data_IF_256199062089
#
_entry.id   IF_256199062089
#
_cell.length_a   1.000
_cell.length_b   1.000
_cell.length_c   1.000
_cell.angle_alpha   90.00
_cell.angle_beta   90.00
_cell.angle_gamma   90.00
#
_symmetry.space_group_name_H-M   'P 1'
#
loop_
_entity.id
_entity.type
_entity.pdbx_description
1 polymer ?
#
# COMPACT_ATOMS: atom_id res chain seq x y z
N UNK A 1 -8.52 11.78 -0.50
CA UNK A 1 -8.34 10.96 0.98
C UNK A 1 -7.64 9.68 0.90
N UNK A 2 -6.79 9.32 1.29
CA UNK A 2 -6.52 7.55 1.93
C UNK A 2 -8.08 7.13 1.98
N UNK A 3 -8.28 5.85 1.54
CA UNK A 3 -9.51 5.05 2.21
C UNK A 3 -8.50 3.51 2.75
N UNK A 4 -9.19 3.42 4.04
CA UNK A 4 -8.34 2.09 4.73
C UNK A 4 -9.26 1.13 3.86
N UNK A 5 -8.24 0.09 3.64
CA UNK A 5 -8.68 -1.41 2.89
C UNK A 5 -8.07 -2.27 3.79
N UNK A 6 -8.54 -3.38 3.32
CA UNK A 6 -7.90 -4.61 4.31
C UNK A 6 -6.98 -5.11 2.68
N UNK A 7 -6.05 -5.73 3.40
CA UNK A 7 -4.57 -5.94 2.01
C UNK A 7 -4.51 -7.37 2.59
N UNK A 8 -4.57 -8.13 1.95
CA UNK A 8 -3.75 -9.91 2.15
C UNK A 8 -2.48 -9.45 1.65
N UNK A 9 -1.47 -9.82 2.71
CA UNK A 9 -0.22 -9.79 1.72
C UNK A 9 1.33 -11.04 2.77
N UNK A 10 1.84 -10.99 1.63
CA UNK A 10 2.78 -11.93 2.59
C UNK A 10 3.55 -11.67 3.86
N UNK A 11 4.56 -12.14 4.39
CA UNK A 11 5.38 -11.92 5.33
C UNK A 11 6.50 -11.07 5.16
N UNK A 12 6.57 -11.45 3.94
CA UNK A 12 7.82 -10.07 3.45
C UNK A 12 6.83 -8.37 3.16
N UNK A 13 5.34 -8.41 3.51
CA UNK A 13 4.25 -7.28 3.42
C UNK A 13 3.99 -7.06 1.52
N UNK A 14 4.78 -7.81 1.07
CA UNK A 14 4.14 -7.79 -0.40
C UNK A 14 2.95 -8.31 -0.61
N UNK A 15 2.13 -7.46 -1.50
CA UNK A 15 0.05 -7.31 -1.52
C UNK A 15 0.03 -8.34 -2.61
N UNK A 16 -0.72 -9.23 -2.16
CA UNK A 16 -1.54 -10.42 -2.52
C UNK A 16 -3.10 -10.06 -3.04
N UNK A 17 -3.70 -9.88 -2.71
CA UNK A 17 -4.84 -8.93 -2.81
C UNK A 17 -5.80 -8.10 -2.11
N UNK A 18 -6.07 -6.95 -2.54
CA UNK A 18 -7.28 -5.64 -1.96
C UNK A 18 -8.85 -6.18 -1.54
N UNK A 19 -9.18 -6.11 -0.72
CA UNK A 19 -10.65 -6.11 -0.70
C UNK A 19 -11.08 -7.27 -1.33
N UNK A 20 -10.54 -8.37 -1.44
CA UNK A 20 -10.14 -9.54 -1.83
C UNK A 20 -10.40 -9.81 -3.38
N UNK A 21 -9.80 -8.77 -4.43
CA UNK A 21 -9.71 -8.26 -5.50
C UNK A 21 -8.23 -8.79 -5.31
N UNK A 22 -7.56 -9.75 -6.17
CA UNK A 22 -6.15 -10.69 -6.94
C UNK A 22 -5.59 -9.11 -7.39
N UNK A 23 -4.47 -9.07 -7.01
CA UNK A 23 -3.82 -8.48 -7.42
C UNK A 23 -2.60 -9.15 -8.54
N UNK A 24 -2.62 -8.99 -9.82
CA UNK A 24 -2.25 -9.40 -11.22
C UNK A 24 -0.54 -9.29 -10.63
N UNK A 25 -0.60 -7.70 -10.90
CA UNK A 25 1.02 -7.22 -11.18
C UNK A 25 1.29 -5.91 -9.95
N UNK A 26 2.11 -6.51 -9.69
CA UNK A 26 2.88 -5.13 -9.17
C UNK A 26 4.69 -4.38 -9.98
N UNK A 27 3.47 -3.26 -10.15
CA UNK A 27 4.63 -2.63 -11.41
C UNK A 27 5.67 -1.77 -10.72
N UNK A 28 5.13 -0.76 -9.04
CA UNK A 28 6.66 -0.32 -8.91
C UNK A 28 6.29 -0.51 -6.70
N UNK A 29 7.78 -0.17 -6.07
CA UNK A 29 7.47 -0.57 -4.95
C UNK A 29 8.04 0.80 -4.21
N UNK A 30 7.72 1.51 -3.42
CA UNK A 30 9.03 2.38 -2.94
C UNK A 30 8.42 2.61 -1.28
N UNK A 31 9.51 3.27 -0.20
CA UNK A 31 9.24 3.60 1.02
C UNK A 31 9.41 5.15 1.01
N UNK A 32 8.52 5.67 1.45
CA UNK A 32 8.31 6.99 2.04
C UNK A 32 8.99 6.98 3.46
N UNK A 33 9.96 7.94 3.97
CA UNK A 33 10.43 8.12 5.50
C UNK A 33 10.31 9.62 5.62
N UNK A 34 9.64 10.32 5.97
CA UNK A 34 9.37 11.61 6.50
C UNK A 34 9.17 11.73 8.01
N UNK A 35 9.54 13.32 8.32
CA UNK A 35 9.29 14.17 9.41
C UNK A 35 9.98 13.40 10.72
N UNK A 36 11.33 12.40 9.97
CA UNK A 36 12.07 12.04 11.37
C UNK A 36 12.32 12.26 12.22
N UNK A 37 12.65 13.64 11.93
CA UNK A 37 12.99 14.60 12.88
C UNK A 37 12.41 15.25 14.58
N UNK A 38 10.73 14.78 13.91
CA UNK A 38 9.45 15.33 14.64
C UNK A 38 9.13 14.18 15.53
N UNK A 39 8.18 14.54 16.54
CA UNK A 39 7.51 13.89 17.35
C UNK A 39 6.41 12.42 16.77
N UNK A 40 6.38 13.08 15.48
CA UNK A 40 5.32 12.00 14.27
C UNK A 40 5.89 11.95 13.20
N UNK A 41 7.00 10.78 13.62
CA UNK A 41 7.81 10.27 11.98
C UNK A 41 6.34 9.69 11.70
N UNK A 42 6.76 9.70 9.75
CA UNK A 42 6.11 9.18 8.80
C UNK A 42 6.77 8.04 7.99
N UNK A 43 6.54 6.50 8.56
CA UNK A 43 6.68 5.88 7.51
C UNK A 43 6.34 4.70 6.82
N UNK A 44 6.15 4.87 5.50
CA UNK A 44 5.14 3.81 4.99
C UNK A 44 5.75 3.13 3.83
N UNK A 45 5.39 2.16 3.49
CA UNK A 45 5.87 1.59 2.44
C UNK A 45 4.22 1.51 1.48
N UNK A 46 4.95 1.70 -0.23
CA UNK A 46 3.75 2.09 -1.08
C UNK A 46 3.78 1.21 -2.25
N UNK A 47 3.06 0.94 -2.86
CA UNK A 47 3.27 -0.02 -3.89
C UNK A 47 2.07 0.25 -4.68
N UNK A 48 2.29 0.44 -6.25
CA UNK A 48 1.33 0.63 -7.58
C UNK A 48 1.07 -0.68 -7.88
N UNK A 49 0.19 -0.93 -7.88
CA UNK A 49 -0.59 -2.66 -8.51
C UNK A 49 -1.66 -2.39 -9.50
N UNK A 50 -1.84 -3.92 -10.78
CA UNK A 50 -2.75 -4.16 -10.93
C UNK A 50 -3.62 -5.43 -10.40
N UNK A 51 -4.60 -5.15 -10.66
CA UNK A 51 -6.10 -6.13 -9.98
C UNK A 51 -6.13 -7.27 -11.39
N UNK A 52 -6.49 -8.28 -11.10
CA UNK A 52 -7.30 -8.94 -12.24
C UNK A 52 -7.94 -8.43 -13.07
N UNK A 53 -9.13 -7.72 -12.01
CA UNK A 53 -10.02 -6.78 -13.25
C UNK A 53 -9.81 -5.52 -13.87
N UNK A 54 -8.38 -5.53 -14.06
CA UNK A 54 -7.95 -4.30 -14.37
C UNK A 54 -7.36 -3.06 -14.08
N UNK A 55 -8.27 -2.18 -12.71
CA UNK A 55 -8.12 -1.47 -11.80
C UNK A 55 -6.45 -1.38 -11.53
N UNK A 56 -5.80 -0.02 -11.95
CA UNK A 56 -4.61 0.56 -11.25
C UNK A 56 -5.04 1.30 -9.94
N UNK A 57 -4.14 1.08 -8.57
CA UNK A 57 -4.16 0.98 -7.26
C UNK A 57 -2.63 1.73 -6.77
N UNK A 58 -2.77 2.77 -6.29
CA UNK A 58 -1.88 2.90 -5.25
C UNK A 58 -1.95 2.26 -3.81
N UNK A 59 -1.56 1.09 -3.36
CA UNK A 59 -1.48 1.02 -2.02
C UNK A 59 -0.47 1.62 -1.37
N UNK A 60 -0.32 1.51 0.38
CA UNK A 60 0.49 1.91 1.10
C UNK A 60 -0.11 1.24 2.49
N UNK A 61 1.16 0.62 3.38
CA UNK A 61 1.26 0.03 4.37
C UNK A 61 1.96 1.52 5.06
N UNK A 62 1.21 1.55 6.39
CA UNK A 62 1.80 2.37 7.22
C UNK A 62 2.83 1.21 8.58
N UNK A 63 3.87 1.74 8.50
CA UNK A 63 4.86 0.65 8.91
C UNK A 63 4.82 1.09 10.73
N UNK A 64 3.93 1.79 10.73
CA UNK A 64 4.10 2.79 12.70
C UNK A 64 2.62 1.57 13.22
N UNK A 65 1.53 1.94 12.15
CA UNK A 65 0.52 1.15 12.71
C UNK A 65 -0.21 -0.29 12.05
N UNK A 66 0.52 -0.97 10.99
CA UNK A 66 0.87 -1.94 10.26
C UNK A 66 -0.89 -1.14 9.60
N UNK A 67 -1.76 -0.46 9.46
CA UNK A 67 -2.69 -0.59 8.37
C UNK A 67 -2.90 -0.38 7.32
N UNK A 68 -3.65 -0.25 6.11
CA UNK A 68 -3.62 -0.63 4.74
C UNK A 68 -4.10 0.55 4.09
N UNK A 69 -3.84 1.36 3.43
CA UNK A 69 -4.89 2.42 2.53
C UNK A 69 -4.83 2.46 1.26
N UNK A 70 -5.86 2.68 0.18
CA UNK A 70 -5.50 2.33 -0.99
C UNK A 70 -5.96 4.25 -1.51
N UNK A 71 -5.52 4.19 -2.86
CA UNK A 71 -5.76 5.49 -3.71
C UNK A 71 -5.71 5.02 -5.01
N UNK A 72 -6.76 6.10 -5.88
CA UNK A 72 -6.70 5.78 -7.42
C UNK A 72 -5.12 6.23 -7.81
N UNK A 73 -4.33 5.52 -8.81
CA UNK A 73 -3.49 6.21 -9.47
C UNK A 73 -4.05 6.69 -10.78
N UNK A 74 -2.89 8.12 -10.23
CA UNK A 74 -3.60 9.38 -11.84
C UNK A 74 -3.00 8.71 -12.92
#
# INVERSE_FOLDING_TARGET
>A
MPIEVRVQAERSGYPRRVEGAVIEAVRESWLVEDRWWSPSPVRRRYWEVVTTTGQNLVLFRDLRSGQWFKQAAL
#
